data_IF_025509317359
#
_entry.id   IF_025509317359
#
_cell.length_a   1.000
_cell.length_b   1.000
_cell.length_c   1.000
_cell.angle_alpha   90.00
_cell.angle_beta   90.00
_cell.angle_gamma   90.00
#
_symmetry.space_group_name_H-M   'P 1'
#
loop_
_entity.id
_entity.type
_entity.pdbx_description
1 polymer ?
#
# COMPACT_ATOMS: atom_id res chain seq x y z
N UNK A 1 15.71 -12.09 -7.29
CA UNK A 1 16.38 -11.72 -6.51
C UNK A 1 16.36 -11.52 -5.25
N UNK A 2 17.53 -11.48 -4.42
CA UNK A 2 17.18 -11.57 -2.68
C UNK A 2 18.26 -10.31 -2.32
N UNK A 3 17.90 -9.60 -0.77
CA UNK A 3 18.31 -8.78 -0.51
C UNK A 3 18.04 -9.60 1.23
N UNK A 4 19.92 -9.35 1.23
CA UNK A 4 20.05 -9.92 3.13
C UNK A 4 19.48 -11.20 3.25
N UNK A 5 19.43 -12.16 2.48
CA UNK A 5 18.64 -13.30 2.36
C UNK A 5 17.11 -13.41 2.29
N UNK A 6 16.54 -12.46 1.60
CA UNK A 6 15.13 -12.16 2.07
C UNK A 6 14.49 -11.90 0.71
N UNK A 7 13.62 -12.76 0.00
CA UNK A 7 12.85 -12.21 -1.41
C UNK A 7 12.65 -11.04 -1.05
N UNK A 8 12.88 -10.54 -2.35
CA UNK A 8 12.34 -8.72 -2.68
C UNK A 8 11.35 -8.77 -3.36
N UNK A 9 10.21 -8.53 -3.00
CA UNK A 9 9.05 -7.95 -3.84
C UNK A 9 9.01 -6.84 -4.52
N UNK A 10 8.64 -6.45 -5.78
CA UNK A 10 8.61 -5.02 -6.17
C UNK A 10 7.08 -4.75 -6.53
N UNK A 11 6.87 -3.61 -5.97
CA UNK A 11 5.29 -3.25 -5.68
C UNK A 11 5.04 -1.90 -6.40
N UNK A 12 3.53 -1.84 -6.67
CA UNK A 12 3.18 -0.10 -6.91
C UNK A 12 1.76 -0.30 -6.86
N UNK A 13 1.19 0.62 -6.87
CA UNK A 13 -0.02 0.68 -6.09
C UNK A 13 -0.71 2.00 -7.20
N UNK A 14 -2.18 1.69 -7.61
CA UNK A 14 -2.43 2.99 -8.61
C UNK A 14 -4.04 3.19 -7.61
N UNK A 15 -4.00 4.82 -7.56
CA UNK A 15 -5.56 5.43 -6.63
C UNK A 15 -6.50 6.12 -7.56
N UNK A 16 -7.10 5.68 -8.04
CA UNK A 16 -8.86 5.75 -8.48
C UNK A 16 -9.68 6.69 -7.53
N UNK A 17 -10.66 7.35 -7.64
CA UNK A 17 -11.51 7.79 -6.83
C UNK A 17 -12.42 6.69 -6.11
N UNK A 18 -12.59 5.34 -7.60
CA UNK A 18 -13.65 4.36 -6.79
C UNK A 18 -12.93 3.19 -7.01
N UNK A 19 -11.52 3.15 -7.24
CA UNK A 19 -10.91 1.74 -7.43
C UNK A 19 -9.55 2.50 -7.05
N UNK A 20 -9.07 0.90 -6.45
CA UNK A 20 -7.82 1.08 -5.84
C UNK A 20 -6.78 -0.50 -6.40
N UNK A 21 -5.98 -0.35 -6.63
CA UNK A 21 -5.04 -1.33 -7.01
C UNK A 21 -4.00 -1.45 -6.42
N UNK A 22 -3.22 -2.60 -6.10
CA UNK A 22 -1.69 -3.19 -5.82
C UNK A 22 -1.19 -4.35 -6.81
N UNK A 23 0.27 -3.85 -7.32
CA UNK A 23 0.36 -5.14 -7.82
C UNK A 23 1.79 -5.33 -7.25
N UNK A 24 2.21 -6.59 -7.34
CA UNK A 24 3.38 -6.81 -5.96
C UNK A 24 3.82 -8.45 -7.10
N UNK A 25 5.05 -8.13 -7.50
CA UNK A 25 6.18 -9.23 -8.27
C UNK A 25 6.81 -9.61 -7.43
N UNK A 26 7.19 -10.74 -7.28
CA UNK A 26 8.03 -11.93 -6.57
C UNK A 26 9.13 -12.11 -7.80
N UNK A 27 10.07 -11.11 -7.42
CA UNK A 27 11.41 -10.48 -8.14
C UNK A 27 12.27 -11.91 -8.45
N UNK A 28 12.46 -12.73 -7.62
CA UNK A 28 12.54 -14.52 -7.79
C UNK A 28 11.93 -15.13 -8.78
N UNK A 29 10.85 -15.43 -8.82
CA UNK A 29 9.45 -16.50 -9.54
C UNK A 29 9.35 -15.46 -10.19
N UNK A 30 9.25 -14.30 -10.45
CA UNK A 30 7.90 -13.42 -11.17
C UNK A 30 6.79 -13.61 -11.28
N UNK A 31 6.47 -14.61 -9.96
CA UNK A 31 4.62 -14.64 -10.21
C UNK A 31 3.91 -13.30 -9.59
N UNK A 32 3.34 -12.85 -10.03
CA UNK A 32 2.03 -11.40 -10.10
C UNK A 32 1.43 -11.63 -9.01
N UNK A 33 1.50 -11.09 -8.08
CA UNK A 33 -0.19 -11.12 -7.62
C UNK A 33 -0.80 -9.24 -7.51
N UNK A 34 -1.95 -9.60 -7.69
CA UNK A 34 -2.76 -8.58 -7.69
C UNK A 34 -3.84 -8.56 -6.88
N UNK A 35 -4.34 -6.96 -6.57
CA UNK A 35 -5.10 -6.82 -5.54
C UNK A 35 -5.98 -5.74 -6.01
N UNK A 36 -7.33 -5.90 -5.98
CA UNK A 36 -7.71 -4.69 -6.21
C UNK A 36 -9.15 -4.19 -5.08
N UNK A 37 -9.62 -3.49 -4.77
CA UNK A 37 -10.54 -2.77 -3.88
C UNK A 37 -11.47 -2.01 -5.28
N UNK A 38 -12.56 -2.47 -5.35
CA UNK A 38 -13.90 -1.65 -6.24
C UNK A 38 -15.41 -2.36 -5.95
N UNK A 39 -16.18 -1.77 -6.90
CA UNK A 39 -17.17 -2.29 -7.04
C UNK A 39 -17.27 -3.75 -6.73
N UNK A 40 -16.73 -4.38 -7.69
CA UNK A 40 -16.52 -5.76 -8.69
C UNK A 40 -15.86 -6.87 -7.68
N UNK A 41 -15.15 -6.03 -6.93
CA UNK A 41 -13.91 -6.80 -5.60
C UNK A 41 -13.29 -5.97 -4.75
N UNK A 42 -12.90 -6.61 -3.48
CA UNK A 42 -12.70 -5.95 -2.34
C UNK A 42 -11.55 -6.84 -1.94
N UNK A 43 -10.45 -6.89 -2.16
CA UNK A 43 -9.12 -7.60 -2.02
C UNK A 43 -8.34 -6.90 -0.48
N UNK A 44 -8.58 -5.77 -0.14
CA UNK A 44 -7.96 -4.92 0.93
C UNK A 44 -7.47 -5.93 1.98
N UNK A 45 -8.36 -6.45 2.37
CA UNK A 45 -7.61 -7.47 3.71
C UNK A 45 -6.45 -8.40 3.18
N UNK A 46 -6.56 -9.31 2.31
CA UNK A 46 -5.67 -10.03 1.90
C UNK A 46 -4.45 -8.54 1.15
N UNK A 47 -4.64 -8.04 0.74
CA UNK A 47 -3.52 -7.36 0.28
C UNK A 47 -2.77 -7.18 1.47
N UNK A 48 -3.26 -5.91 2.58
CA UNK A 48 -2.59 -5.85 4.00
C UNK A 48 -1.71 -7.59 4.70
N UNK A 49 -2.50 -8.42 4.50
CA UNK A 49 -2.10 -10.10 4.96
C UNK A 49 -0.74 -10.28 4.12
N UNK A 50 -0.69 -9.87 2.89
CA UNK A 50 0.34 -9.76 1.99
C UNK A 50 1.77 -9.21 2.56
N UNK A 51 1.34 -7.88 2.80
CA UNK A 51 2.94 -7.27 3.42
C UNK A 51 3.10 -7.50 4.85
N UNK A 52 2.01 -7.97 5.67
CA UNK A 52 2.06 -8.40 7.53
C UNK A 52 2.90 -9.56 7.41
N UNK A 53 2.46 -10.64 6.74
CA UNK A 53 2.81 -12.10 6.69
C UNK A 53 4.26 -12.66 6.06
N UNK A 54 4.65 -11.28 5.46
CA UNK A 54 6.07 -11.68 4.75
C UNK A 54 7.40 -11.33 5.13
N UNK A 55 8.40 -12.49 5.35
CA UNK A 55 9.65 -12.17 5.79
C UNK A 55 10.37 -11.75 4.65
N UNK A 56 9.99 -10.64 4.49
CA UNK A 56 10.62 -9.41 2.67
C UNK A 56 10.66 -8.31 3.27
N UNK A 57 11.27 -7.67 2.03
CA UNK A 57 11.40 -6.59 1.34
C UNK A 57 10.39 -6.09 0.08
N UNK A 58 9.95 -5.03 0.69
CA UNK A 58 9.46 -4.25 -0.42
C UNK A 58 9.69 -3.69 -0.75
N UNK A 59 9.81 -3.04 -2.82
CA UNK A 59 10.62 -2.29 -3.06
C UNK A 59 9.99 -1.86 -4.32
N UNK A 60 9.45 -0.22 -4.55
CA UNK A 60 9.02 0.63 -5.29
C UNK A 60 9.61 1.46 -5.32
N UNK A 61 9.40 2.50 -6.26
CA UNK A 61 9.78 3.68 -7.10
C UNK A 61 9.42 5.07 -5.87
N UNK A 62 9.99 5.45 -5.43
CA UNK A 62 9.77 6.45 -5.05
C UNK A 62 8.80 6.50 -3.68
N UNK A 63 8.47 4.99 -3.45
CA UNK A 63 7.42 4.58 -2.48
C UNK A 63 7.43 4.91 -1.10
N UNK A 64 8.46 5.93 -0.49
CA UNK A 64 8.24 5.82 0.80
C UNK A 64 7.74 7.21 0.76
N UNK A 65 7.32 8.05 0.15
CA UNK A 65 6.80 9.27 -0.36
C UNK A 65 5.44 9.02 -0.49
N UNK A 66 4.51 7.92 -1.06
CA UNK A 66 3.38 7.91 -1.86
C UNK A 66 3.05 6.50 -1.22
N UNK A 67 3.88 5.50 -1.79
CA UNK A 67 3.46 4.28 -1.75
C UNK A 67 3.31 3.75 -0.40
N UNK A 68 4.00 3.74 -0.01
CA UNK A 68 3.98 3.20 1.74
C UNK A 68 3.34 4.08 2.80
N UNK A 69 3.44 5.09 2.56
CA UNK A 69 1.77 5.57 3.25
C UNK A 69 0.54 5.39 3.30
N UNK A 70 0.45 5.10 2.27
CA UNK A 70 -1.01 4.58 1.83
C UNK A 70 -1.15 2.82 2.10
N UNK A 71 -0.04 2.37 1.61
CA UNK A 71 -0.13 0.87 2.39
C UNK A 71 0.01 0.68 3.98
N UNK A 72 0.69 1.55 4.80
CA UNK A 72 0.63 1.11 6.30
C UNK A 72 -0.99 2.64 6.48
N UNK A 73 -1.58 3.01 5.75
CA UNK A 73 -2.95 3.39 6.28
C UNK A 73 -3.99 2.55 6.23
N UNK A 74 -3.82 1.56 5.01
CA UNK A 74 -4.66 0.51 4.80
C UNK A 74 -4.56 -0.20 6.16
N UNK A 75 -3.44 -1.08 6.29
CA UNK A 75 -3.13 -1.94 7.10
C UNK A 75 -3.72 -1.51 8.51
N UNK A 76 -3.34 -0.17 9.09
CA UNK A 76 -4.28 0.34 10.42
C UNK A 76 -5.38 0.07 9.95
N UNK A 77 -6.02 0.42 8.66
CA UNK A 77 -7.66 0.96 9.42
C UNK A 77 -8.49 -0.12 8.31
N UNK A 78 -7.82 -0.95 7.87
CA UNK A 78 -8.61 -1.97 6.79
C UNK A 78 -8.10 -3.37 6.45
N UNK A 79 -7.46 -3.73 7.55
CA UNK A 79 -6.71 -4.93 7.86
C UNK A 79 -7.80 -5.71 8.42
N UNK A 80 -9.01 -6.74 8.36
CA UNK A 80 -9.60 -7.37 8.85
C UNK A 80 -11.39 -6.02 9.62
N UNK A 81 -11.20 -5.48 8.20
CA UNK A 81 -12.46 -4.70 8.43
C UNK A 81 -13.52 -4.93 7.59
N UNK A 82 -14.61 -4.97 8.21
CA UNK A 82 -16.18 -4.61 7.36
C UNK A 82 -16.22 -3.80 6.76
N UNK A 83 -15.20 -2.58 6.32
CA UNK A 83 -15.64 -1.63 5.64
C UNK A 83 -16.45 -1.84 4.05
N UNK A 84 -16.82 -1.15 3.63
CA UNK A 84 -17.04 -0.79 2.07
C UNK A 84 -16.26 -0.60 1.35
N UNK A 85 -16.11 -1.32 0.03
CA UNK A 85 -14.94 -0.62 -1.16
C UNK A 85 -15.31 0.99 -1.34
N UNK A 86 -16.83 0.88 -0.99
CA UNK A 86 -16.80 3.11 -1.39
C UNK A 86 -16.12 3.41 -0.01
N UNK A 87 -16.19 3.34 1.29
CA UNK A 87 -15.58 3.81 1.85
C UNK A 87 -13.99 3.36 1.92
N UNK A 88 -13.31 2.22 1.98
CA UNK A 88 -12.33 2.34 1.78
C UNK A 88 -11.65 3.18 0.39
N UNK A 89 -12.26 3.26 -1.01
CA UNK A 89 -11.63 3.87 -1.88
C UNK A 89 -11.43 5.60 -1.56
N UNK A 90 -12.43 5.71 -1.29
CA UNK A 90 -12.96 7.43 -1.12
C UNK A 90 -11.94 7.25 0.07
N UNK A 91 -11.81 6.97 1.11
CA UNK A 91 -10.27 7.14 2.13
C UNK A 91 -9.02 6.95 1.65
N UNK A 92 -8.53 6.10 0.95
CA UNK A 92 -7.52 6.08 0.07
C UNK A 92 -7.23 7.37 -0.67
N UNK A 93 -8.31 7.44 -1.53
CA UNK A 93 -8.13 8.89 -2.36
C UNK A 93 -7.84 10.21 -1.58
N UNK A 94 -8.40 10.19 -0.57
CA UNK A 94 -8.58 11.50 0.26
C UNK A 94 -7.28 11.39 0.62
N UNK A 95 -6.89 10.28 0.71
CA UNK A 95 -5.20 10.22 1.86
C UNK A 95 -4.70 10.62 0.48
N UNK A 96 -4.47 9.97 -0.68
CA UNK A 96 -3.72 10.33 -1.76
C UNK A 96 -3.72 11.83 -1.92
N UNK A 97 -4.62 12.46 -1.83
CA UNK A 97 -4.85 14.16 -2.16
C UNK A 97 -3.92 14.76 -0.99
N UNK A 98 -3.94 14.63 -0.08
CA UNK A 98 -3.64 14.55 1.52
C UNK A 98 -1.83 15.16 0.58
N UNK A 99 -1.14 13.41 0.64
CA UNK A 99 -0.16 13.19 0.31
C UNK A 99 0.74 14.01 -0.73
N UNK A 100 -0.12 14.73 -1.87
CA UNK A 100 0.61 14.91 -3.14
C UNK A 100 -0.15 16.52 -3.26
N UNK A 101 -0.69 17.25 -1.71
CA UNK A 101 -0.71 18.53 -1.88
C UNK A 101 0.86 18.70 -1.41
N UNK A 102 0.70 20.19 -1.99
CA UNK A 102 1.99 21.29 -1.21
C UNK A 102 1.82 21.80 -0.49
N UNK A 103 0.40 22.04 0.57
CA UNK A 103 0.35 22.62 1.62
C UNK A 103 1.26 22.18 2.79
N UNK A 104 1.45 22.79 3.42
CA UNK A 104 2.44 22.80 4.82
C UNK A 104 1.31 21.71 5.72
N UNK A 105 0.25 22.06 5.78
CA UNK A 105 -0.77 21.63 6.62
C UNK A 105 -0.75 20.61 6.88
N UNK A 106 -1.10 20.51 5.49
CA UNK A 106 -1.05 18.52 5.68
C UNK A 106 -0.09 17.94 4.86
N UNK A 107 1.16 17.75 5.68
CA UNK A 107 1.97 17.04 5.57
C UNK A 107 1.94 16.19 7.03
N UNK A 108 1.77 17.14 7.78
CA UNK A 108 2.05 15.98 9.02
C UNK A 108 0.35 15.23 9.55
N UNK A 109 -0.62 15.38 8.85
CA UNK A 109 -1.58 14.53 8.61
C UNK A 109 -1.07 13.09 8.39
N UNK A 110 -0.62 12.86 7.18
CA UNK A 110 0.08 11.82 7.10
C UNK A 110 1.94 11.12 7.07
N UNK A 111 1.95 12.30 7.54
CA UNK A 111 3.85 11.73 8.33
C UNK A 111 3.79 10.58 8.84
N UNK A 112 2.89 10.35 9.83
CA UNK A 112 3.00 8.87 11.38
C UNK A 112 2.72 7.79 9.73
N UNK A 113 2.26 7.71 8.57
CA UNK A 113 1.85 6.71 7.58
C UNK A 113 3.36 6.40 7.07
N UNK A 114 4.09 7.71 7.03
CA UNK A 114 5.45 7.60 6.21
C UNK A 114 6.40 6.77 6.45
N UNK A 115 6.53 7.00 8.38
CA UNK A 115 7.34 6.17 9.05
C UNK A 115 6.68 5.46 9.78
N UNK A 116 6.06 4.53 9.14
CA UNK A 116 5.31 3.19 10.51
C UNK A 116 6.30 2.39 8.97
N UNK A 117 6.64 1.41 10.56
CA UNK A 117 7.43 0.04 9.62
C UNK A 117 6.26 -1.30 10.13
N UNK A 118 5.79 -1.49 9.51
CA UNK A 118 4.62 -2.55 9.54
C UNK A 118 5.18 -3.76 8.15
N UNK A 119 5.93 -3.33 7.74
CA UNK A 119 6.59 -3.88 6.87
C UNK A 119 8.50 -3.75 6.10
N UNK A 120 9.06 -4.44 5.71
CA UNK A 120 10.21 -3.82 5.60
C UNK A 120 10.34 -3.27 3.89
N UNK A 121 10.80 -1.72 3.96
CA UNK A 121 10.69 -1.63 2.68
C UNK A 121 12.19 -0.99 2.08
N UNK A 122 12.33 -1.01 0.87
CA UNK A 122 13.59 -0.20 0.16
C UNK A 122 12.97 0.61 -1.09
N UNK A 123 13.67 1.58 -1.08
CA UNK A 123 13.09 2.61 -2.24
C UNK A 123 14.28 2.50 -3.14
#
# INVERSE_FOLDING_TARGET
MKIREKIAYVYDIEVFKNVFHCTILNSETEEIHKFECSQRKNNIDDMCNFFLNRNAYFVGYNNIHYDNPIVNYCIEFFSNSKYSYSTICESIFNLSKVITSKNDDDLDKWKRWKYANNFLTLD
#
